data_IF_143685410861
#
_entry.id   IF_143685410861
#
_cell.length_a   1.000
_cell.length_b   1.000
_cell.length_c   1.000
_cell.angle_alpha   90.00
_cell.angle_beta   90.00
_cell.angle_gamma   90.00
#
_symmetry.space_group_name_H-M   'P 1'
#
loop_
_entity.id
_entity.type
_entity.pdbx_description
1 polymer ?
#
# COMPACT_ATOMS: atom_id res chain seq x y z
N UNK A 1 3.42 15.36 2.81
CA UNK A 1 4.67 15.10 2.35
C UNK A 1 5.40 14.11 3.83
N UNK A 2 4.60 12.96 3.49
CA UNK A 2 4.33 12.27 4.03
C UNK A 2 5.22 10.43 4.24
N UNK A 3 5.42 10.23 2.40
CA UNK A 3 6.26 9.00 1.90
C UNK A 3 7.83 9.44 2.00
N UNK A 4 8.14 10.80 2.68
CA UNK A 4 9.69 11.45 1.75
C UNK A 4 11.02 9.79 2.54
N UNK A 5 11.40 9.60 1.96
CA UNK A 5 12.98 8.62 1.77
C UNK A 5 11.97 6.89 1.85
N UNK A 6 10.43 6.67 1.56
CA UNK A 6 10.52 5.60 1.46
C UNK A 6 11.03 4.86 0.11
N UNK A 7 11.19 3.64 0.41
CA UNK A 7 11.69 2.75 -1.59
C UNK A 7 10.41 3.08 -2.52
N UNK A 8 10.87 2.34 -3.19
CA UNK A 8 9.57 1.64 -4.29
C UNK A 8 8.94 0.34 -4.00
N UNK A 9 9.80 -0.28 -2.70
CA UNK A 9 9.34 -1.63 -2.45
C UNK A 9 8.21 -1.25 -1.00
N UNK A 10 8.70 0.07 -0.38
CA UNK A 10 8.05 0.45 0.73
C UNK A 10 6.13 0.76 0.18
N UNK A 11 6.47 1.86 -0.73
CA UNK A 11 5.49 1.81 -1.34
C UNK A 11 4.64 1.29 -2.09
N UNK A 12 5.01 0.04 -2.71
CA UNK A 12 4.57 -0.99 -3.16
C UNK A 12 3.58 -1.81 -1.93
N UNK A 13 4.54 -2.19 -0.74
CA UNK A 13 3.85 -2.25 0.34
C UNK A 13 2.54 -1.53 0.82
N UNK A 14 2.61 -0.48 0.97
CA UNK A 14 1.56 0.21 1.22
C UNK A 14 0.23 0.22 0.39
N UNK A 15 0.44 0.02 -1.22
CA UNK A 15 -0.91 0.01 -2.29
C UNK A 15 -0.92 -1.39 -2.14
N UNK A 16 -0.30 -2.54 -1.85
CA UNK A 16 -0.40 -3.78 -1.88
C UNK A 16 -1.72 -4.08 -0.39
N UNK A 17 -1.23 -3.53 0.64
CA UNK A 17 -1.90 -3.25 2.04
C UNK A 17 -3.55 -2.71 1.84
N UNK A 18 -3.23 -1.61 1.29
CA UNK A 18 -4.44 -0.70 0.91
C UNK A 18 -5.24 -1.53 -0.10
N UNK A 19 -4.99 -2.40 -0.76
CA UNK A 19 -5.91 -3.06 -1.63
C UNK A 19 -6.44 -4.63 -0.97
N UNK A 20 -5.79 -4.96 -0.11
CA UNK A 20 -6.25 -6.34 0.78
C UNK A 20 -7.16 -5.52 1.74
N UNK A 21 -6.90 -4.51 2.46
CA UNK A 21 -7.95 -3.88 3.03
C UNK A 21 -9.23 -3.74 2.40
N UNK A 22 -9.53 -3.05 1.28
CA UNK A 22 -10.52 -3.06 0.69
C UNK A 22 -11.48 -4.37 -0.17
N UNK A 23 -10.63 -5.46 -0.34
CA UNK A 23 -11.17 -6.92 -0.83
C UNK A 23 -11.45 -7.38 1.05
N UNK A 24 -10.69 -7.34 1.61
CA UNK A 24 -11.57 -8.06 3.30
C UNK A 24 -12.62 -7.04 3.34
N UNK A 25 -13.38 -5.58 3.32
CA UNK A 25 -14.02 -4.75 3.42
C UNK A 25 -15.33 -5.46 2.81
N UNK A 26 -15.02 -5.71 1.49
CA UNK A 26 -15.75 -6.15 0.27
C UNK A 26 -16.12 -7.39 0.95
N UNK A 27 -15.43 -8.40 1.27
CA UNK A 27 -15.99 -9.75 2.11
C UNK A 27 -16.92 -9.88 3.26
N UNK A 28 -16.84 -8.68 3.74
CA UNK A 28 -17.34 -8.96 5.22
C UNK A 28 -18.83 -8.07 5.35
N UNK A 29 -18.67 -7.21 4.27
CA UNK A 29 -20.34 -6.69 3.86
C UNK A 29 -20.77 -7.66 2.88
N UNK A 30 -20.70 -8.32 2.02
CA UNK A 30 -21.22 -8.91 1.70
C UNK A 30 -21.74 -10.77 2.59
N UNK A 31 -20.81 -11.30 3.57
CA UNK A 31 -20.97 -12.03 4.67
C UNK A 31 -22.45 -11.43 5.51
N UNK A 32 -22.60 -10.35 5.79
CA UNK A 32 -23.40 -9.85 6.18
C UNK A 32 -24.81 -9.63 6.04
N UNK A 33 -24.27 -9.02 4.22
CA UNK A 33 -25.80 -9.18 3.66
C UNK A 33 -26.02 -10.01 2.72
N UNK A 34 -25.53 -11.61 2.95
CA UNK A 34 -25.93 -12.97 2.63
C UNK A 34 -26.66 -14.00 3.99
N UNK A 35 -26.77 -12.97 5.42
CA UNK A 35 -27.38 -13.19 5.92
C UNK A 35 -29.03 -13.03 5.82
N UNK A 36 -29.05 -12.40 4.29
CA UNK A 36 -30.60 -12.02 3.83
C UNK A 36 -30.50 -12.40 2.46
N UNK A 37 -30.17 -13.00 1.59
CA UNK A 37 -29.80 -13.24 0.64
C UNK A 37 -29.41 -14.91 -0.31
N UNK A 38 -30.30 -15.63 -1.14
CA UNK A 38 -29.67 -16.47 -1.98
C UNK A 38 -28.70 -16.51 -2.59
N UNK A 39 -27.93 -17.96 -2.51
CA UNK A 39 -26.88 -17.81 -2.62
C UNK A 39 -26.68 -17.79 -5.17
N UNK A 40 -27.23 -17.90 -5.19
CA UNK A 40 -27.56 -17.60 -6.65
C UNK A 40 -28.32 -16.57 -7.39
N UNK A 41 -27.78 -15.61 -7.66
CA UNK A 41 -28.16 -14.34 -8.14
C UNK A 41 -26.94 -14.19 -9.53
N UNK A 42 -27.03 -14.44 -10.87
CA UNK A 42 -26.67 -13.90 -11.98
C UNK A 42 -26.36 -11.86 -12.04
N UNK A 43 -26.08 -11.50 -10.59
CA UNK A 43 -25.35 -10.24 -10.13
C UNK A 43 -23.70 -9.91 -10.22
N UNK A 44 -23.17 -9.15 -11.19
CA UNK A 44 -22.33 -8.53 -11.27
C UNK A 44 -21.35 -8.45 -9.96
N UNK A 45 -20.18 -9.26 -10.07
CA UNK A 45 -19.44 -9.67 -8.72
C UNK A 45 -18.99 -8.31 -8.97
N UNK A 46 -19.24 -7.25 -7.19
CA UNK A 46 -18.69 -5.46 -7.38
C UNK A 46 -17.56 -5.63 -7.16
N UNK A 47 -16.93 -4.94 -8.02
CA UNK A 47 -14.70 -4.48 -7.56
C UNK A 47 -14.68 -3.62 -6.64
N UNK A 48 -14.59 -3.86 -5.59
CA UNK A 48 -14.60 -2.79 -4.28
C UNK A 48 -13.44 -2.02 -4.53
N UNK A 49 -13.73 -0.57 -4.60
CA UNK A 49 -13.01 0.60 -4.57
C UNK A 49 -11.87 0.89 -3.64
N UNK A 50 -10.51 1.27 -3.69
CA UNK A 50 -9.69 1.72 -3.30
C UNK A 50 -9.91 2.70 -2.35
N UNK A 51 -10.40 3.08 -1.52
CA UNK A 51 -11.12 4.26 -0.66
C UNK A 51 -9.67 5.05 -0.18
N UNK A 52 -9.60 6.18 -0.03
CA UNK A 52 -8.83 6.76 1.20
C UNK A 52 -8.23 6.08 2.26
N UNK A 53 -9.41 6.03 3.48
CA UNK A 53 -9.29 5.33 4.91
C UNK A 53 -8.74 3.96 4.61
N UNK A 54 -8.53 3.36 3.41
CA UNK A 54 -7.45 2.16 3.37
C UNK A 54 -5.63 2.95 2.92
N UNK A 55 -5.73 3.72 2.85
CA UNK A 55 -4.78 4.43 2.72
C UNK A 55 -4.20 5.03 3.86
N UNK A 56 -4.93 5.43 4.71
CA UNK A 56 -4.67 5.88 5.82
C UNK A 56 -4.47 4.49 7.22
N UNK A 57 -5.08 3.49 6.74
CA UNK A 57 -5.11 1.88 8.01
C UNK A 57 -3.62 1.74 6.96
N UNK A 58 -3.57 1.56 6.13
CA UNK A 58 -2.28 0.65 5.87
C UNK A 58 -1.08 1.82 5.81
N UNK A 59 -1.09 3.09 6.01
CA UNK A 59 -0.02 3.85 6.31
C UNK A 59 0.43 3.65 7.94
N UNK A 60 -0.67 3.56 8.58
CA UNK A 60 -0.20 3.25 10.23
C UNK A 60 0.86 2.28 10.62
N UNK A 61 1.02 1.68 9.44
CA UNK A 61 2.38 -0.22 9.57
C UNK A 61 2.69 0.14 8.48
N UNK A 62 3.36 1.76 8.05
CA UNK A 62 4.73 1.92 6.82
C UNK A 62 5.60 1.87 7.48
N UNK A 63 6.62 1.54 6.93
CA UNK A 63 7.99 2.07 7.77
C UNK A 63 9.03 1.66 6.59
N UNK A 64 9.98 3.19 6.57
CA UNK A 64 11.01 3.30 5.45
C UNK A 64 11.83 2.11 5.77
N UNK A 65 11.88 0.94 5.12
CA UNK A 65 13.27 -0.40 4.54
C UNK A 65 14.69 0.42 4.73
N UNK A 66 15.01 1.70 4.09
CA UNK A 66 16.30 2.17 3.58
C UNK A 66 16.72 3.20 5.25
N UNK A 67 17.76 2.59 5.45
CA UNK A 67 17.78 3.76 6.92
C UNK A 67 18.82 4.71 6.52
N UNK A 68 18.79 6.03 7.05
CA UNK A 68 19.61 7.69 6.68
C UNK A 68 21.02 6.63 6.64
N UNK A 69 21.94 5.87 7.23
CA UNK A 69 22.89 5.73 7.19
C UNK A 69 23.50 5.18 5.48
N UNK A 70 22.14 4.33 4.96
CA UNK A 70 23.15 3.92 3.82
C UNK A 70 22.76 4.47 3.18
N UNK A 71 21.33 5.58 2.99
CA UNK A 71 21.33 6.82 2.40
C UNK A 71 22.21 7.58 2.27
N UNK A 72 22.78 8.35 3.23
CA UNK A 72 24.70 9.29 3.38
C UNK A 72 25.34 8.56 2.39
N UNK A 73 25.49 7.20 2.56
CA UNK A 73 26.64 6.62 1.81
C UNK A 73 26.44 6.31 0.20
N UNK A 74 25.04 6.18 0.06
CA UNK A 74 25.05 6.18 -1.61
C UNK A 74 24.66 7.62 -2.09
N UNK A 75 24.57 9.11 -0.98
CA UNK A 75 24.52 10.42 -1.58
C UNK A 75 26.15 10.19 -1.75
N UNK A 76 26.84 10.38 -0.50
CA UNK A 76 28.69 10.32 -0.74
C UNK A 76 28.81 9.69 -2.04
N UNK A 77 28.96 8.55 -2.16
CA UNK A 77 29.40 7.75 -3.05
C UNK A 77 28.74 8.21 -4.67
N UNK A 78 27.74 8.43 -4.81
CA UNK A 78 27.40 9.42 -6.11
C UNK A 78 28.24 10.66 -6.21
N UNK A 79 27.92 11.24 -5.18
CA UNK A 79 29.28 12.88 -5.51
C UNK A 79 30.21 12.64 -5.57
N UNK A 80 31.13 11.52 -5.12
CA UNK A 80 32.55 10.97 -5.47
C UNK A 80 32.57 10.46 -7.21
N UNK A 81 31.54 9.96 -7.49
CA UNK A 81 31.25 9.56 -8.60
C UNK A 81 31.16 10.36 -9.95
N UNK A 82 30.62 12.20 -9.12
CA UNK A 82 30.48 12.56 -10.54
C UNK A 82 31.46 13.61 -10.49
N UNK A 83 33.01 13.34 -10.14
CA UNK A 83 34.37 14.64 -9.76
C UNK A 83 34.63 13.86 -11.73
N UNK A 84 34.75 15.01 -12.49
CA UNK A 84 35.76 14.83 -13.77
C UNK A 84 37.05 14.68 -13.16
N UNK A 85 37.86 13.67 -13.55
CA UNK A 85 39.13 13.13 -13.35
C UNK A 85 39.71 14.68 -13.89
#
# INVERSE_FOLDING_TARGET
KTTQVFSGADLAGICQRACKLAIRESIEKERVQRGQRVMYSNRPVLVPEIRHDHFEDAMKFARRSVSDNDLCKYEIFAQTLQQPS
#
